data_IF_181621104168
#
_entry.id   IF_181621104168
#
_cell.length_a   1.000
_cell.length_b   1.000
_cell.length_c   1.000
_cell.angle_alpha   90.00
_cell.angle_beta   90.00
_cell.angle_gamma   90.00
#
_symmetry.space_group_name_H-M   'P 1'
#
loop_
_entity.id
_entity.type
_entity.pdbx_description
1 polymer ?
#
# COMPACT_ATOMS: atom_id res chain seq x y z
N UNK A 1 -21.40 -6.28 5.44
CA UNK A 1 -19.49 -6.79 5.85
C UNK A 1 -19.35 -7.14 6.44
N UNK A 2 -17.94 -8.26 5.81
CA UNK A 2 -17.05 -9.02 7.25
C UNK A 2 -16.18 -7.94 8.37
N UNK A 3 -16.61 -7.89 9.61
CA UNK A 3 -15.92 -7.07 9.95
C UNK A 3 -14.49 -7.76 10.24
N UNK A 4 -13.44 -7.12 9.67
CA UNK A 4 -12.04 -7.64 9.68
C UNK A 4 -11.15 -7.53 10.58
N UNK A 5 -11.62 -8.11 11.79
CA UNK A 5 -10.71 -8.19 12.86
C UNK A 5 -9.06 -8.43 12.55
N UNK A 6 -8.78 -7.40 12.12
CA UNK A 6 -7.38 -6.92 11.44
C UNK A 6 -6.48 -6.54 12.93
N UNK A 7 -6.17 -7.92 13.41
CA UNK A 7 -4.96 -7.17 14.51
C UNK A 7 -3.27 -6.30 13.83
N UNK A 8 -3.93 -5.45 13.39
CA UNK A 8 -1.90 -5.01 12.99
C UNK A 8 -1.20 -4.37 13.37
N UNK A 9 -0.27 -5.38 13.85
CA UNK A 9 0.51 -4.58 14.68
C UNK A 9 1.39 -2.97 14.16
N UNK A 10 1.87 -2.55 15.42
CA UNK A 10 2.56 -1.20 15.09
C UNK A 10 3.01 -1.18 13.99
N UNK A 11 4.38 -2.09 13.96
CA UNK A 11 5.04 -1.79 12.42
C UNK A 11 4.53 -2.34 10.98
N UNK A 12 3.31 -3.14 11.00
CA UNK A 12 2.16 -3.20 10.07
C UNK A 12 1.51 -1.66 9.64
N UNK A 13 1.14 -1.13 10.96
CA UNK A 13 0.40 0.50 10.44
C UNK A 13 1.84 1.40 9.88
N UNK A 14 2.85 1.59 10.00
CA UNK A 14 4.21 1.98 10.26
C UNK A 14 4.24 1.97 8.15
N UNK A 15 4.17 0.58 8.22
CA UNK A 15 4.66 -0.22 7.00
C UNK A 15 3.87 0.55 6.26
N UNK A 16 2.72 0.39 6.28
CA UNK A 16 1.37 0.52 5.22
C UNK A 16 1.35 2.27 4.74
N UNK A 17 1.54 2.88 6.25
CA UNK A 17 1.85 4.28 5.91
C UNK A 17 2.73 4.83 4.90
N UNK A 18 4.23 4.13 5.42
CA UNK A 18 5.04 4.04 4.46
C UNK A 18 4.97 4.01 3.09
N UNK A 19 4.27 2.64 2.92
CA UNK A 19 3.68 2.36 1.35
C UNK A 19 2.75 3.03 0.60
N UNK A 20 1.99 3.96 1.11
CA UNK A 20 0.92 4.61 0.88
C UNK A 20 1.69 6.08 0.26
N UNK A 21 2.59 6.38 1.14
CA UNK A 21 3.69 8.14 0.80
C UNK A 21 4.48 7.73 -0.46
N UNK A 22 4.65 6.58 -0.67
CA UNK A 22 5.76 5.87 -2.17
C UNK A 22 4.47 6.21 -3.14
N UNK A 23 3.56 5.61 -3.14
CA UNK A 23 2.81 5.35 -3.89
C UNK A 23 2.34 6.79 -5.30
N UNK A 24 2.01 7.79 -4.33
CA UNK A 24 1.62 9.08 -5.57
C UNK A 24 2.70 9.72 -6.13
N UNK A 25 3.99 9.11 -5.73
CA UNK A 25 5.42 9.56 -6.37
C UNK A 25 5.69 8.85 -7.34
N UNK A 26 4.98 7.64 -7.68
CA UNK A 26 5.43 6.87 -8.66
C UNK A 26 5.08 7.16 -9.89
N UNK A 27 5.03 7.72 -10.97
CA UNK A 27 5.01 7.95 -12.30
C UNK A 27 4.74 6.35 -12.90
N UNK A 28 3.56 6.04 -12.91
CA UNK A 28 3.44 5.01 -14.09
C UNK A 28 2.49 5.29 -15.23
N UNK A 29 2.79 5.53 -16.29
CA UNK A 29 3.09 5.79 -17.61
C UNK A 29 1.88 5.42 -17.83
N UNK A 30 0.89 4.50 -17.83
CA UNK A 30 -0.63 4.35 -18.27
C UNK A 30 -1.81 4.59 -17.36
N UNK A 31 -1.12 5.33 -16.46
CA UNK A 31 -2.62 6.08 -15.29
C UNK A 31 -2.89 6.67 -15.91
N UNK A 32 -4.52 7.04 -16.14
CA UNK A 32 -4.76 8.57 -16.66
C UNK A 32 -5.05 9.47 -15.34
N UNK A 33 -5.13 10.41 -15.35
CA UNK A 33 -5.34 11.62 -14.35
C UNK A 33 -6.13 11.66 -13.35
N UNK A 34 -7.53 10.68 -13.72
CA UNK A 34 -8.47 10.81 -13.00
C UNK A 34 -8.38 9.44 -12.20
N UNK A 35 -8.06 8.55 -12.62
CA UNK A 35 -7.57 7.15 -11.78
C UNK A 35 -6.34 7.61 -10.54
N UNK A 36 -5.17 8.91 -11.22
CA UNK A 36 -4.09 9.47 -10.21
C UNK A 36 -4.86 9.83 -9.27
N UNK A 37 -5.68 10.42 -9.16
CA UNK A 37 -6.73 11.31 -8.26
C UNK A 37 -7.59 10.46 -7.24
N UNK A 38 -8.18 9.11 -7.97
CA UNK A 38 -8.69 8.09 -7.24
C UNK A 38 -8.14 7.59 -5.80
N UNK A 39 -6.42 6.81 -6.75
CA UNK A 39 -5.86 6.67 -5.85
C UNK A 39 -5.24 7.57 -5.05
N UNK A 40 -4.85 8.46 -4.91
CA UNK A 40 -4.29 9.78 -4.56
C UNK A 40 -5.24 9.87 -3.10
N UNK A 41 -6.30 10.16 -2.89
CA UNK A 41 -7.27 10.23 -2.54
C UNK A 41 -7.52 9.19 -1.31
N UNK A 42 -7.61 7.78 -2.19
CA UNK A 42 -7.64 6.80 -1.53
C UNK A 42 -6.52 6.46 -0.62
N UNK A 43 -5.03 6.75 -0.94
CA UNK A 43 -4.10 6.83 -0.01
C UNK A 43 -4.28 7.95 0.92
N UNK A 44 -4.76 9.20 1.25
CA UNK A 44 -4.93 9.71 1.90
C UNK A 44 -6.00 9.24 2.86
N UNK A 45 -6.94 8.51 2.42
CA UNK A 45 -8.06 8.43 3.08
C UNK A 45 -8.02 6.66 3.88
N UNK A 46 -7.12 5.92 3.28
CA UNK A 46 -6.41 4.78 3.81
C UNK A 46 -5.59 5.26 5.07
N UNK A 47 -4.55 6.61 5.00
CA UNK A 47 -3.44 6.81 6.03
C UNK A 47 -4.14 7.37 7.27
N UNK A 48 -5.52 8.25 7.05
CA UNK A 48 -6.57 8.60 8.19
C UNK A 48 -6.85 7.51 9.14
N UNK A 49 -7.32 6.49 8.20
CA UNK A 49 -7.94 5.56 8.97
C UNK A 49 -7.16 4.59 9.79
N UNK A 50 -6.00 4.12 8.83
CA UNK A 50 -4.53 3.17 9.50
C UNK A 50 -4.33 4.35 11.05
N UNK A 51 -4.19 6.02 11.17
CA UNK A 51 -3.46 6.31 11.78
C UNK A 51 -4.24 6.61 13.34
N UNK A 52 -5.79 6.43 13.07
CA UNK A 52 -7.10 6.29 13.95
C UNK A 52 -7.45 4.49 14.29
N UNK A 53 -6.68 3.83 13.69
CA UNK A 53 -7.10 2.39 14.24
C UNK A 53 -8.60 2.39 13.42
N UNK A 54 -8.77 2.96 12.66
CA UNK A 54 -10.13 2.44 11.92
C UNK A 54 -9.79 1.44 10.37
N UNK A 55 -10.96 0.00 11.24
CA UNK A 55 -10.44 -0.63 10.33
C UNK A 55 -11.71 -1.07 8.88
N UNK A 56 -12.47 0.27 8.50
CA UNK A 56 -13.22 0.31 8.03
C UNK A 56 -13.02 0.63 6.69
N UNK A 57 -12.30 -0.22 5.89
CA UNK A 57 -11.76 0.01 4.66
C UNK A 57 -12.40 -0.65 3.42
N UNK A 58 -12.94 0.86 2.81
CA UNK A 58 -13.59 0.44 1.64
C UNK A 58 -13.09 -0.53 0.26
N UNK A 59 -13.24 -1.42 -0.38
CA UNK A 59 -12.39 -1.90 -1.80
C UNK A 59 -11.45 -1.22 -2.13
N UNK A 60 -11.64 0.42 -2.81
CA UNK A 60 -10.55 1.20 -3.40
C UNK A 60 -9.31 1.43 -2.62
N UNK A 61 -9.71 1.38 -1.45
CA UNK A 61 -8.58 1.30 -0.59
C UNK A 61 -7.70 -0.01 -0.19
N UNK A 62 -8.61 -1.01 0.04
CA UNK A 62 -7.83 -2.10 0.14
C UNK A 62 -7.01 -2.18 -1.07
N UNK A 63 -7.43 -2.37 -1.96
CA UNK A 63 -6.84 -2.10 -3.46
C UNK A 63 -5.95 -0.76 -3.67
N UNK A 64 -5.46 -0.22 -3.00
CA UNK A 64 -4.65 0.85 -2.95
C UNK A 64 -3.01 0.29 -2.23
N UNK A 65 -3.87 -0.16 -1.01
CA UNK A 65 -3.02 -0.19 0.10
C UNK A 65 -2.28 -1.34 -0.43
N UNK A 66 -2.75 -2.71 -1.26
CA UNK A 66 -2.30 -3.48 -2.00
C UNK A 66 -0.73 -2.96 -3.09
N UNK A 67 -1.32 -2.35 -4.08
CA UNK A 67 -0.43 -1.84 -5.04
C UNK A 67 0.79 -1.14 -4.41
N UNK A 68 0.32 0.35 -3.16
CA UNK A 68 1.36 0.52 -2.64
C UNK A 68 2.57 -0.50 -1.97
N UNK A 69 2.15 -1.52 -1.25
CA UNK A 69 2.98 -2.37 -1.14
C UNK A 69 3.84 -3.14 -1.97
N UNK A 70 2.93 -3.65 -3.09
CA UNK A 70 3.61 -4.01 -4.10
C UNK A 70 4.21 -3.27 -5.29
N UNK A 71 4.59 -1.96 -5.41
CA UNK A 71 5.01 -0.94 -5.76
C UNK A 71 6.38 -0.75 -4.98
N UNK A 72 6.23 -0.76 -3.76
CA UNK A 72 7.47 -1.17 -2.57
C UNK A 72 8.16 -2.43 -2.77
N UNK A 73 7.72 -3.45 -3.26
CA UNK A 73 8.45 -4.61 -3.11
C UNK A 73 9.43 -4.43 -4.92
N UNK A 74 8.35 -3.91 -5.55
CA UNK A 74 8.96 -3.87 -7.06
C UNK A 74 10.11 -2.84 -6.88
N UNK A 75 10.08 -1.84 -6.47
CA UNK A 75 11.85 -1.43 -5.93
C UNK A 75 12.72 -1.88 -5.41
N UNK A 76 11.91 -2.74 -4.07
CA UNK A 76 13.08 -3.44 -3.45
C UNK A 76 13.95 -4.37 -4.34
N UNK A 77 13.14 -4.86 -5.44
CA UNK A 77 13.89 -5.94 -6.30
C UNK A 77 14.52 -5.54 -7.34
N UNK A 78 13.88 -4.13 -7.67
CA UNK A 78 14.83 -3.42 -8.95
C UNK A 78 13.92 -3.43 -10.12
N UNK A 79 12.68 -3.45 -9.92
CA UNK A 79 11.78 -3.79 -11.07
C UNK A 79 11.04 -2.79 -11.66
N UNK A 80 11.25 -1.51 -10.03
CA UNK A 80 10.43 -0.09 -10.32
C UNK A 80 11.78 0.78 -9.67
N UNK A 81 11.91 1.53 -10.77
CA UNK A 81 12.72 2.44 -10.70
C UNK A 81 12.61 3.81 -9.72
N UNK A 82 13.56 4.29 -9.25
CA UNK A 82 12.92 5.58 -8.08
C UNK A 82 14.63 5.96 -7.99
N UNK A 83 14.56 7.12 -7.28
CA UNK A 83 15.69 8.17 -6.46
C UNK A 83 16.56 6.99 -5.45
N UNK A 84 17.78 7.20 -4.92
CA UNK A 84 18.87 6.14 -4.48
C UNK A 84 18.17 6.52 -3.08
N UNK A 85 17.61 7.39 -2.58
CA UNK A 85 16.66 7.64 -1.06
C UNK A 85 15.66 7.17 -0.92
N UNK A 86 14.80 6.49 -1.80
CA UNK A 86 13.33 6.01 -1.74
C UNK A 86 13.61 4.38 -1.60
N UNK A 87 14.83 4.22 -2.39
CA UNK A 87 15.31 2.91 -2.31
C UNK A 87 15.53 2.30 -1.72
N UNK A 88 16.63 3.37 -0.30
CA UNK A 88 17.61 3.02 0.63
C UNK A 88 16.09 3.06 1.75
N UNK A 89 15.14 3.92 1.47
CA UNK A 89 14.12 3.63 2.90
C UNK A 89 12.77 2.36 2.59
N UNK A 90 12.86 2.13 1.08
CA UNK A 90 12.00 1.01 0.82
C UNK A 90 12.70 -0.37 1.43
N UNK A 91 14.12 -0.39 1.25
CA UNK A 91 14.28 -1.69 2.05
C UNK A 91 14.90 -1.78 3.54
N UNK A 92 14.33 -1.07 4.00
CA UNK A 92 13.94 -0.43 5.57
C UNK A 92 12.62 -1.70 5.56
N UNK A 93 11.78 -1.84 5.08
CA UNK A 93 10.34 -2.23 4.63
C UNK A 93 10.33 -3.69 4.41
N UNK A 94 11.14 -4.05 3.95
CA UNK A 94 11.02 -5.66 2.85
C UNK A 94 10.71 -6.81 3.89
N UNK A 95 10.63 -7.15 4.78
CA UNK A 95 9.83 -8.21 5.31
C UNK A 95 8.85 -8.07 5.68
N UNK A 96 8.71 -7.03 6.63
CA UNK A 96 7.00 -6.19 6.76
C UNK A 96 6.40 -6.32 5.58
N UNK A 97 6.59 -5.70 4.27
CA UNK A 97 6.14 -5.10 3.01
C UNK A 97 5.46 -6.86 2.39
N UNK A 98 6.80 -8.00 2.37
CA UNK A 98 6.55 -9.13 2.07
C UNK A 98 5.26 -9.98 2.87
N UNK A 99 5.35 -9.81 3.97
CA UNK A 99 4.25 -10.32 4.85
C UNK A 99 2.96 -9.79 4.71
N UNK A 100 2.62 -8.38 4.48
CA UNK A 100 1.87 -8.00 4.34
C UNK A 100 0.83 -7.96 2.68
N UNK A 101 2.24 -8.59 2.00
CA UNK A 101 1.40 -8.77 0.67
C UNK A 101 0.97 -10.03 0.95
N UNK A 102 1.40 -11.13 1.22
CA UNK A 102 0.50 -12.00 1.71
C UNK A 102 -0.65 -12.79 2.19
N UNK A 103 -0.30 -11.57 2.99
CA UNK A 103 -1.79 -11.42 4.33
C UNK A 103 -2.85 -10.96 3.14
N UNK A 104 -2.30 -9.92 2.29
CA UNK A 104 -3.31 -9.32 1.76
C UNK A 104 -3.64 -10.28 0.26
N UNK A 105 -3.10 -10.78 -0.31
CA UNK A 105 -3.28 -12.37 -1.36
C UNK A 105 -4.42 -12.88 -0.46
N UNK A 106 -4.12 -13.95 0.55
CA UNK A 106 -5.03 -14.55 1.35
C UNK A 106 -6.46 -14.56 1.82
N UNK A 107 -6.64 -12.85 1.64
CA UNK A 107 -7.62 -12.13 3.03
C UNK A 107 -8.37 -11.74 2.29
N UNK A 108 -7.79 -10.95 0.74
CA UNK A 108 -8.56 -10.07 0.01
C UNK A 108 -8.31 -10.29 -1.71
N UNK A 109 -8.31 -12.01 -2.14
CA UNK A 109 -8.13 -12.83 -3.32
C UNK A 109 -8.80 -11.55 -4.10
N UNK A 110 -10.30 -11.63 -3.92
CA UNK A 110 -11.57 -11.02 -4.96
C UNK A 110 -11.31 -9.80 -5.28
N UNK A 111 -10.21 -8.63 -4.44
CA UNK A 111 -9.92 -7.04 -5.11
C UNK A 111 -8.64 -6.93 -6.30
N UNK A 112 -8.04 -8.49 -6.16
CA UNK A 112 -6.89 -8.51 -6.97
C UNK A 112 -6.70 -9.03 -8.12
N UNK A 113 -7.83 -10.21 -8.45
CA UNK A 113 -8.42 -11.42 -9.19
C UNK A 113 -8.55 -11.11 -10.57
#
# INVERSE_FOLDING_TARGET
MKTINFNISKSDVETLLFSLSVLPSIVLEEVNNIQHEINTSCCLSSSEKLIHRNTDFIPNEIRVMYLSLKAVQLINIGELDCDIDTKKDCSKYIFTVNKLIAYFESTFPQYFS
#
